data_IF_718510566357
#
_entry.id   IF_718510566357
#
_cell.length_a   1.000
_cell.length_b   1.000
_cell.length_c   1.000
_cell.angle_alpha   90.00
_cell.angle_beta   90.00
_cell.angle_gamma   90.00
#
_symmetry.space_group_name_H-M   'P 1'
#
loop_
_entity.id
_entity.type
_entity.pdbx_description
1 polymer ?
#
# COMPACT_ATOMS: atom_id res chain seq x y z
N UNK A 1 9.84 -44.34 38.48
CA UNK A 1 8.37 -43.90 39.62
C UNK A 1 7.76 -43.03 38.71
N UNK A 2 6.50 -43.21 38.02
CA UNK A 2 5.71 -42.69 37.32
C UNK A 2 4.97 -41.71 38.06
N UNK A 3 4.99 -39.96 37.93
CA UNK A 3 3.85 -39.26 38.24
C UNK A 3 4.41 -37.87 37.10
N UNK A 4 3.73 -37.41 35.88
CA UNK A 4 1.93 -37.74 35.71
C UNK A 4 1.86 -35.92 35.45
N UNK A 5 1.76 -35.42 34.31
CA UNK A 5 0.91 -34.29 34.18
C UNK A 5 -0.07 -33.69 34.49
N UNK A 6 -0.51 -32.33 34.40
CA UNK A 6 -1.67 -32.31 33.68
C UNK A 6 -1.98 -30.52 33.09
N UNK A 7 -2.59 -30.08 32.29
CA UNK A 7 -2.82 -29.33 32.16
C UNK A 7 -4.09 -28.78 32.84
N UNK A 8 -4.60 -27.58 33.09
CA UNK A 8 -5.32 -26.57 33.52
C UNK A 8 -6.41 -26.16 32.63
N UNK A 9 -7.54 -26.75 31.28
CA UNK A 9 -8.53 -25.98 30.94
C UNK A 9 -9.51 -25.76 31.94
N UNK A 10 -9.86 -24.24 31.57
CA UNK A 10 -10.96 -23.22 32.67
C UNK A 10 -12.34 -23.40 31.86
N UNK A 11 -13.18 -24.01 31.92
CA UNK A 11 -14.28 -23.98 31.52
C UNK A 11 -15.39 -23.95 33.01
N UNK A 12 -15.73 -22.37 32.55
CA UNK A 12 -16.78 -22.27 33.42
C UNK A 12 -18.53 -21.74 32.98
N UNK A 13 -19.32 -23.04 33.53
CA UNK A 13 -20.73 -23.13 33.51
C UNK A 13 -21.36 -22.80 35.06
N UNK A 14 -22.45 -22.27 35.12
CA UNK A 14 -23.64 -22.42 35.79
C UNK A 14 -24.02 -21.71 37.25
N UNK A 15 -24.88 -20.77 36.58
CA UNK A 15 -26.27 -20.49 38.16
C UNK A 15 -27.17 -19.66 36.78
N UNK A 16 -28.55 -19.36 36.48
CA UNK A 16 -29.96 -20.05 37.16
C UNK A 16 -30.23 -19.08 38.32
N UNK A 17 -31.27 -18.29 38.53
CA UNK A 17 -32.36 -18.96 37.68
C UNK A 17 -33.05 -16.93 37.63
N UNK A 18 -34.49 -16.29 36.65
CA UNK A 18 -35.35 -16.88 36.83
C UNK A 18 -36.32 -16.19 36.90
N UNK A 19 -37.33 -15.36 36.31
CA UNK A 19 -38.59 -15.04 36.82
C UNK A 19 -39.54 -14.41 35.60
N UNK A 20 -39.95 -15.19 35.07
CA UNK A 20 -40.71 -14.69 33.68
C UNK A 20 -41.70 -13.62 34.25
N UNK A 21 -42.59 -13.11 32.95
CA UNK A 21 -43.70 -13.14 31.94
C UNK A 21 -44.46 -11.98 30.97
N UNK A 22 -44.61 -12.29 29.59
CA UNK A 22 -45.76 -11.83 29.54
C UNK A 22 -46.04 -10.93 27.93
N UNK A 23 -45.91 -11.17 26.92
CA UNK A 23 -46.37 -10.58 25.70
C UNK A 23 -45.59 -10.43 24.60
N UNK A 24 -45.96 -11.74 24.06
CA UNK A 24 -46.68 -11.62 22.53
C UNK A 24 -46.41 -11.45 21.01
N UNK A 25 -45.70 -12.23 20.22
CA UNK A 25 -46.39 -12.20 18.93
C UNK A 25 -46.02 -10.78 18.23
N UNK A 26 -44.40 -10.85 16.91
CA UNK A 26 -44.97 -10.53 15.67
C UNK A 26 -43.82 -11.55 14.95
N UNK A 27 -44.24 -12.53 14.40
CA UNK A 27 -43.39 -12.95 13.32
C UNK A 27 -43.43 -12.28 12.00
N UNK A 28 -42.15 -11.23 11.72
CA UNK A 28 -42.82 -11.01 10.10
C UNK A 28 -42.65 -11.96 9.22
N UNK A 29 -42.80 -12.70 8.13
CA UNK A 29 -42.86 -13.72 7.50
C UNK A 29 -41.60 -13.08 6.65
N UNK A 30 -40.61 -13.96 6.63
CA UNK A 30 -39.62 -13.76 5.39
C UNK A 30 -39.61 -12.91 3.99
N UNK A 31 -39.55 -11.85 3.79
CA UNK A 31 -40.22 -12.11 2.49
C UNK A 31 -38.22 -12.74 1.52
N UNK A 32 -39.78 -13.61 0.72
CA UNK A 32 -38.62 -14.10 -0.51
C UNK A 32 -37.89 -12.88 -0.92
N UNK A 33 -36.33 -13.50 -1.74
CA UNK A 33 -35.47 -12.45 -2.43
C UNK A 33 -36.20 -11.77 -3.46
N UNK A 34 -36.87 -10.98 -3.84
CA UNK A 34 -37.97 -10.47 -4.44
C UNK A 34 -36.40 -10.27 -5.91
N UNK A 35 -36.71 -11.27 -7.06
CA UNK A 35 -35.87 -11.46 -8.02
C UNK A 35 -35.16 -9.85 -8.63
N UNK A 36 -34.36 -9.66 -9.08
CA UNK A 36 -33.73 -8.08 -9.07
C UNK A 36 -34.53 -8.11 -10.35
N UNK A 37 -35.53 -6.90 -10.63
CA UNK A 37 -35.81 -6.79 -11.87
C UNK A 37 -34.97 -7.00 -13.20
N UNK A 38 -34.77 -7.06 -14.08
CA UNK A 38 -34.24 -7.44 -15.26
C UNK A 38 -34.35 -5.50 -15.57
N UNK A 39 -33.85 -4.98 -14.99
CA UNK A 39 -33.69 -3.86 -16.21
C UNK A 39 -33.95 -3.69 -17.70
N UNK A 40 -34.76 -3.23 -18.54
CA UNK A 40 -34.49 -2.92 -19.83
C UNK A 40 -32.97 -2.45 -20.15
N UNK A 41 -32.80 -2.45 -21.44
CA UNK A 41 -31.57 -2.48 -21.81
C UNK A 41 -31.38 -1.08 -21.52
N UNK A 42 -30.07 -0.67 -20.74
CA UNK A 42 -30.14 0.87 -19.60
C UNK A 42 -29.36 1.23 -20.73
N UNK A 43 -29.29 2.35 -21.21
CA UNK A 43 -28.67 3.38 -22.45
C UNK A 43 -27.00 3.17 -21.96
N UNK A 44 -26.57 2.96 -23.16
CA UNK A 44 -25.40 2.84 -23.00
C UNK A 44 -24.25 4.32 -22.00
N UNK A 45 -23.41 4.48 -21.21
CA UNK A 45 -22.88 5.22 -21.08
C UNK A 45 -21.58 5.60 -21.43
N UNK A 46 -22.05 6.68 -22.23
CA UNK A 46 -20.62 7.48 -23.41
C UNK A 46 -20.30 8.74 -22.36
N UNK A 47 -18.71 8.74 -21.92
CA UNK A 47 -18.23 9.94 -21.52
C UNK A 47 -17.14 10.47 -22.78
N UNK A 48 -17.08 11.72 -22.84
CA UNK A 48 -16.65 13.31 -24.17
C UNK A 48 -15.36 12.96 -22.91
N UNK A 49 -14.34 13.09 -23.58
CA UNK A 49 -13.70 14.11 -23.33
C UNK A 49 -13.70 15.37 -23.31
N UNK A 50 -13.76 16.56 -22.16
CA UNK A 50 -14.27 17.68 -21.64
C UNK A 50 -13.24 18.00 -21.32
N UNK A 51 -11.45 18.50 -21.89
CA UNK A 51 -10.50 18.76 -22.07
C UNK A 51 -10.59 18.86 -23.71
N UNK A 52 -10.04 20.18 -24.54
CA UNK A 52 -9.54 20.16 -25.86
C UNK A 52 -8.39 19.56 -26.21
N UNK A 53 -8.95 18.12 -27.07
CA UNK A 53 -7.60 17.52 -27.47
C UNK A 53 -6.72 17.85 -28.76
N UNK A 54 -5.50 17.58 -28.77
CA UNK A 54 -4.76 18.40 -29.55
C UNK A 54 -5.03 18.27 -31.12
N UNK A 55 -5.17 18.61 -32.03
CA UNK A 55 -5.71 18.43 -33.63
C UNK A 55 -4.64 16.90 -33.95
N UNK A 56 -3.83 17.09 -33.55
CA UNK A 56 -2.86 16.14 -34.58
C UNK A 56 -2.64 14.70 -33.69
N UNK A 57 -3.88 14.53 -32.65
CA UNK A 57 -4.15 13.79 -31.99
C UNK A 57 -5.38 12.77 -31.82
N UNK A 58 -5.96 11.66 -31.59
CA UNK A 58 -7.34 11.15 -31.31
C UNK A 58 -7.58 10.83 -30.42
N UNK A 59 -8.14 10.64 -29.46
CA UNK A 59 -8.54 10.42 -27.88
C UNK A 59 -8.47 9.07 -28.12
N UNK A 60 -8.43 8.26 -26.83
CA UNK A 60 -8.09 6.42 -26.69
C UNK A 60 -9.79 6.33 -25.96
N UNK A 61 -9.73 5.09 -26.66
CA UNK A 61 -10.79 4.52 -25.64
C UNK A 61 -10.89 3.47 -24.93
N UNK A 62 -11.69 3.51 -23.68
CA UNK A 62 -11.81 2.26 -22.89
C UNK A 62 -13.41 2.00 -22.61
N UNK A 63 -13.63 0.72 -22.00
CA UNK A 63 -14.67 -0.24 -21.70
C UNK A 63 -15.03 1.04 -20.18
N UNK A 64 -16.24 0.95 -20.05
CA UNK A 64 -16.87 1.20 -18.93
C UNK A 64 -17.48 -0.04 -18.19
N UNK A 65 -16.85 -0.22 -17.14
CA UNK A 65 -17.63 -1.23 -16.79
C UNK A 65 -18.45 -1.31 -15.39
N UNK A 66 -19.48 -1.97 -14.72
CA UNK A 66 -19.89 -1.97 -13.78
C UNK A 66 -19.64 -3.41 -12.49
N UNK A 67 -19.68 -2.52 -11.42
CA UNK A 67 -19.44 -3.59 -10.03
C UNK A 67 -20.43 -4.48 -9.55
N UNK A 68 -21.78 -3.86 -10.22
CA UNK A 68 -23.01 -4.35 -9.49
C UNK A 68 -23.52 -6.12 -9.94
N UNK A 69 -23.22 -6.27 -10.82
CA UNK A 69 -23.20 -7.65 -11.67
C UNK A 69 -21.72 -8.29 -12.22
N UNK A 70 -22.01 -9.61 -12.09
CA UNK A 70 -20.44 -10.22 -12.58
C UNK A 70 -20.51 -10.04 -14.22
N UNK A 71 -21.60 -10.31 -14.82
CA UNK A 71 -21.74 -10.25 -16.47
C UNK A 71 -21.65 -8.63 -17.35
N UNK A 72 -21.70 -7.98 -16.43
CA UNK A 72 -22.09 -6.59 -16.57
C UNK A 72 -20.69 -5.53 -16.70
N UNK A 73 -20.03 -6.29 -18.19
CA UNK A 73 -18.33 -5.66 -17.75
C UNK A 73 -18.43 -4.81 -19.18
N UNK A 74 -19.24 -4.79 -19.97
CA UNK A 74 -19.72 -3.54 -21.76
C UNK A 74 -20.95 -2.19 -21.01
N UNK A 75 -20.91 -1.82 -20.05
CA UNK A 75 -21.96 -0.62 -19.97
C UNK A 75 -21.79 0.63 -21.32
N UNK A 76 -20.76 0.58 -21.33
CA UNK A 76 -20.37 2.02 -21.94
C UNK A 76 -19.12 2.37 -22.43
N UNK A 77 -18.87 3.42 -23.38
CA UNK A 77 -17.41 3.13 -23.69
C UNK A 77 -17.40 5.03 -23.16
N UNK A 78 -15.79 4.91 -22.97
CA UNK A 78 -15.32 6.49 -22.31
C UNK A 78 -14.04 6.65 -23.04
N UNK A 79 -14.23 8.02 -23.67
CA UNK A 79 -12.74 8.60 -24.22
C UNK A 79 -12.09 9.24 -23.51
N UNK A 80 -10.78 9.02 -23.36
CA UNK A 80 -9.82 9.35 -22.24
C UNK A 80 -8.56 9.89 -23.35
N UNK A 81 -8.24 11.25 -22.80
CA UNK A 81 -7.12 12.18 -23.21
C UNK A 81 -6.24 11.93 -23.49
N UNK A 82 -5.49 11.85 -25.00
CA UNK A 82 -4.81 11.50 -24.99
C UNK A 82 -2.76 11.52 -24.98
N UNK A 83 -3.08 12.80 -24.20
CA UNK A 83 -1.80 13.52 -22.94
C UNK A 83 -1.45 12.76 -22.06
N UNK A 84 -2.79 12.08 -21.54
CA UNK A 84 -2.39 10.91 -20.09
C UNK A 84 -2.39 9.82 -20.08
N UNK A 85 -3.08 9.37 -21.06
CA UNK A 85 -3.23 7.71 -21.26
C UNK A 85 -2.83 7.39 -22.67
N UNK A 86 -1.95 8.06 -23.37
CA UNK A 86 -1.36 8.16 -24.47
C UNK A 86 0.31 8.84 -24.97
N UNK A 87 0.58 9.06 -23.64
CA UNK A 87 2.29 9.36 -23.43
C UNK A 87 3.16 8.34 -24.26
N UNK A 88 4.28 8.58 -24.65
CA UNK A 88 5.64 7.45 -24.72
C UNK A 88 5.87 7.34 -23.44
N UNK A 89 5.93 5.70 -23.76
CA UNK A 89 6.41 4.89 -22.04
C UNK A 89 7.82 5.58 -21.99
N UNK A 90 7.97 5.80 -20.93
CA UNK A 90 9.27 6.61 -20.76
C UNK A 90 9.79 5.78 -18.91
N UNK A 91 10.34 4.74 -19.11
CA UNK A 91 10.70 4.03 -18.32
C UNK A 91 11.84 4.75 -17.12
N UNK A 92 12.04 5.55 -17.48
CA UNK A 92 13.45 5.77 -16.67
C UNK A 92 12.53 6.48 -15.62
N UNK A 93 11.47 7.72 -16.15
CA UNK A 93 10.80 8.52 -15.39
C UNK A 93 9.72 8.03 -14.03
N UNK A 94 9.27 6.82 -14.65
CA UNK A 94 8.70 5.77 -13.59
C UNK A 94 9.58 5.31 -12.67
N UNK A 95 10.72 4.57 -12.52
CA UNK A 95 11.70 3.99 -11.97
C UNK A 95 12.45 5.39 -11.27
N UNK A 96 12.56 6.62 -11.78
CA UNK A 96 12.97 7.91 -10.73
C UNK A 96 11.92 7.94 -10.03
N UNK A 97 10.36 8.19 -10.19
CA UNK A 97 9.65 8.52 -9.56
C UNK A 97 9.32 7.59 -8.36
N UNK A 98 9.62 6.30 -8.44
CA UNK A 98 9.35 4.79 -7.56
C UNK A 98 10.72 5.06 -6.75
N UNK A 99 11.72 5.48 -7.19
CA UNK A 99 12.99 5.28 -5.60
C UNK A 99 12.61 6.69 -4.83
N UNK A 100 12.41 7.66 -5.51
CA UNK A 100 12.08 8.82 -4.94
C UNK A 100 10.67 9.05 -4.04
N UNK A 101 10.06 8.13 -4.53
CA UNK A 101 8.71 7.67 -3.29
C UNK A 101 9.22 6.94 -2.28
N UNK A 102 10.08 6.12 -2.55
CA UNK A 102 10.72 5.31 -1.62
C UNK A 102 11.33 5.86 -0.50
N UNK A 103 12.51 6.94 -1.26
CA UNK A 103 13.05 7.32 0.16
C UNK A 103 13.29 8.79 0.31
N UNK A 104 12.38 10.02 0.23
CA UNK A 104 12.30 11.09 0.44
C UNK A 104 11.35 10.88 1.64
N UNK A 105 10.64 9.87 2.27
CA UNK A 105 9.87 9.71 3.27
C UNK A 105 10.91 9.08 4.13
N UNK A 106 11.54 8.50 4.29
CA UNK A 106 12.66 7.65 4.83
C UNK A 106 13.44 8.33 5.88
N UNK A 107 13.67 8.42 7.16
CA UNK A 107 14.61 8.54 7.89
C UNK A 107 15.03 7.46 8.73
N UNK A 108 16.44 7.27 8.81
CA UNK A 108 17.72 6.90 9.25
C UNK A 108 17.72 6.94 10.87
N UNK A 109 17.46 6.04 11.90
CA UNK A 109 17.51 6.59 13.12
C UNK A 109 19.13 5.79 13.67
N UNK A 110 19.65 5.33 12.79
CA UNK A 110 20.97 4.70 13.08
C UNK A 110 21.86 5.58 13.15
N UNK A 111 22.25 5.41 14.73
CA UNK A 111 23.61 6.04 15.44
C UNK A 111 24.63 5.10 16.31
N UNK A 112 25.57 5.53 15.88
CA UNK A 112 27.03 4.23 16.31
C UNK A 112 27.74 6.14 17.29
N UNK A 113 28.51 5.02 18.47
CA UNK A 113 28.89 5.95 19.86
C UNK A 113 30.51 6.51 18.84
N UNK A 114 30.81 7.74 18.35
CA UNK A 114 32.01 8.43 18.26
C UNK A 114 32.73 7.66 19.16
N UNK A 115 34.23 7.63 19.37
CA UNK A 115 35.07 7.90 20.23
C UNK A 115 35.27 8.92 21.79
N UNK A 116 34.58 9.93 21.18
CA UNK A 116 34.50 11.04 22.28
C UNK A 116 33.01 10.38 22.56
N UNK A 117 32.06 9.98 22.32
CA UNK A 117 30.94 9.83 22.80
C UNK A 117 30.64 8.65 23.62
N UNK A 118 31.96 7.62 23.90
CA UNK A 118 32.08 6.06 24.04
C UNK A 118 32.38 6.52 25.79
N UNK A 119 31.73 6.25 26.77
CA UNK A 119 32.05 6.65 28.47
C UNK A 119 33.82 6.16 28.51
N UNK A 120 34.50 7.09 29.13
CA UNK A 120 35.51 7.13 29.57
C UNK A 120 36.86 7.54 28.65
N UNK A 121 37.98 6.97 29.05
CA UNK A 121 39.24 7.26 27.71
C UNK A 121 39.88 8.61 28.35
N UNK A 122 40.01 9.32 28.80
CA UNK A 122 40.37 10.43 28.70
C UNK A 122 41.53 10.45 29.33
N UNK A 123 42.32 9.48 30.19
CA UNK A 123 43.47 8.87 30.67
C UNK A 123 44.04 8.36 29.85
N UNK A 124 45.37 8.59 29.62
CA UNK A 124 46.75 7.61 28.69
C UNK A 124 46.76 6.60 29.35
N UNK A 125 46.76 5.47 28.81
CA UNK A 125 47.03 4.15 28.94
C UNK A 125 48.24 3.69 29.33
N UNK A 126 49.47 4.83 28.81
CA UNK A 126 50.73 4.59 29.24
C UNK A 126 51.40 5.66 28.98
N UNK A 127 52.77 6.14 29.29
CA UNK A 127 53.68 6.81 28.96
C UNK A 127 53.92 6.69 27.35
N UNK A 128 54.23 7.56 26.85
CA UNK A 128 54.70 7.82 25.09
C UNK A 128 56.22 6.85 24.49
N UNK A 129 56.94 6.74 25.63
CA UNK A 129 58.31 6.18 25.41
C UNK A 129 58.30 5.40 26.77
N UNK A 130 59.28 4.23 26.68
CA UNK A 130 59.32 3.35 28.13
C UNK A 130 58.94 1.88 28.03
N UNK A 131 57.92 1.64 27.68
CA UNK A 131 56.98 0.68 28.07
C UNK A 131 57.04 -0.75 26.83
N UNK A 132 57.65 -0.45 26.01
CA UNK A 132 58.17 -1.70 24.41
C UNK A 132 56.52 -1.55 24.04
N UNK A 133 55.61 -1.08 24.45
CA UNK A 133 54.03 -1.62 23.30
C UNK A 133 53.95 -0.10 22.50
N UNK A 134 52.71 -0.73 21.61
CA UNK A 134 52.59 0.24 20.72
C UNK A 134 52.17 1.86 21.27
N UNK A 135 52.31 3.03 20.80
CA UNK A 135 51.94 3.96 21.39
C UNK A 135 50.43 4.48 20.93
N UNK A 136 49.49 4.91 22.40
CA UNK A 136 48.11 5.31 22.57
C UNK A 136 47.66 6.03 22.97
N UNK A 137 46.84 6.43 22.84
CA UNK A 137 46.01 8.06 23.43
C UNK A 137 45.10 7.62 24.17
N UNK A 138 44.37 7.20 23.93
CA UNK A 138 43.04 6.20 24.51
C UNK A 138 42.70 5.08 24.28
N UNK A 139 41.99 4.76 25.33
CA UNK A 139 41.36 3.44 25.53
C UNK A 139 39.97 3.10 24.43
N UNK A 140 39.61 3.89 24.43
CA UNK A 140 38.03 4.36 23.72
C UNK A 140 38.31 4.49 21.75
N UNK A 141 39.73 4.51 21.69
CA UNK A 141 39.84 4.57 20.39
C UNK A 141 39.37 3.30 19.23
N UNK A 142 38.89 3.65 18.11
CA UNK A 142 38.46 2.46 17.52
C UNK A 142 39.15 1.25 17.06
N UNK A 143 40.33 1.32 17.47
CA UNK A 143 41.57 0.13 17.51
C UNK A 143 41.15 -0.32 18.52
N UNK A 144 40.72 -0.09 19.69
CA UNK A 144 40.57 -0.76 21.12
C UNK A 144 39.09 -1.40 20.92
N UNK A 145 39.38 -3.04 21.64
CA UNK A 145 37.65 -3.28 22.09
C UNK A 145 36.94 -2.25 23.06
N UNK A 146 35.81 -2.07 22.31
CA UNK A 146 34.47 -1.50 22.78
C UNK A 146 35.25 -0.21 22.66
N UNK A 147 35.97 0.32 21.93
CA UNK A 147 36.39 1.42 21.53
C UNK A 147 34.94 2.22 20.67
N UNK A 148 35.00 3.65 20.15
CA UNK A 148 33.98 3.98 19.66
C UNK A 148 34.15 3.81 17.83
N UNK A 149 33.19 3.76 17.09
CA UNK A 149 33.36 3.51 15.75
C UNK A 149 33.85 4.65 15.01
N UNK A 150 34.76 4.24 13.82
CA UNK A 150 35.48 5.23 13.41
C UNK A 150 34.19 6.09 12.32
N UNK A 151 34.02 5.14 11.22
CA UNK A 151 33.06 5.02 10.00
C UNK A 151 31.82 4.61 10.36
N UNK A 152 30.74 5.01 11.26
CA UNK A 152 29.32 4.60 11.42
C UNK A 152 27.92 5.62 11.25
N UNK A 153 26.83 4.83 11.04
CA UNK A 153 26.09 5.88 10.90
C UNK A 153 26.00 7.20 12.00
N UNK A 154 25.76 8.18 11.55
CA UNK A 154 25.28 9.64 12.82
C UNK A 154 23.87 9.89 12.32
N UNK A 155 23.20 9.55 13.60
CA UNK A 155 21.62 9.85 13.27
C UNK A 155 21.18 11.06 14.34
N UNK A 156 19.90 11.36 13.67
CA UNK A 156 19.18 10.85 13.16
C UNK A 156 19.49 11.25 11.19
N UNK A 157 19.37 10.52 10.44
CA UNK A 157 20.20 11.19 9.09
C UNK A 157 18.58 11.15 8.02
N UNK A 158 17.75 12.41 7.16
CA UNK A 158 17.24 12.34 6.36
C UNK A 158 17.55 11.79 4.85
N UNK A 159 17.25 11.32 3.97
CA UNK A 159 17.25 11.02 2.86
C UNK A 159 16.03 12.12 1.70
N UNK A 160 15.97 13.24 2.50
CA UNK A 160 14.70 14.08 1.55
C UNK A 160 15.42 14.65 0.44
N UNK A 161 14.68 14.49 -1.06
CA UNK A 161 15.01 15.90 -1.66
C UNK A 161 13.53 15.46 -2.45
N UNK A 162 13.78 16.54 -3.30
CA UNK A 162 11.81 16.86 -3.75
C UNK A 162 12.33 16.66 -5.80
N UNK A 163 11.86 16.07 -6.44
CA UNK A 163 11.51 16.20 -7.53
C UNK A 163 10.59 17.14 -8.62
N UNK A 164 11.28 18.05 -9.36
CA UNK A 164 10.61 18.83 -10.09
C UNK A 164 9.13 18.45 -10.38
N UNK A 165 8.30 19.74 -10.16
CA UNK A 165 6.57 19.05 -10.26
C UNK A 165 5.84 18.12 -12.07
N UNK A 166 6.87 18.75 -12.51
CA UNK A 166 6.63 18.31 -14.16
C UNK A 166 7.03 16.88 -14.14
N UNK A 167 8.30 16.26 -13.65
CA UNK A 167 8.63 15.24 -14.06
C UNK A 167 7.37 13.66 -12.98
N UNK A 168 6.98 14.28 -11.62
CA UNK A 168 6.08 13.45 -11.22
C UNK A 168 4.46 13.67 -11.86
N UNK A 169 4.23 14.51 -12.11
CA UNK A 169 2.84 14.71 -13.05
C UNK A 169 3.06 13.67 -14.46
N UNK A 170 4.53 13.63 -14.90
CA UNK A 170 4.38 12.87 -16.11
C UNK A 170 4.98 11.66 -15.78
N UNK A 171 5.43 11.00 -14.87
CA UNK A 171 5.75 9.61 -14.16
C UNK A 171 4.38 9.68 -13.75
N UNK A 172 3.41 9.74 -13.58
CA UNK A 172 1.86 9.60 -13.27
C UNK A 172 1.31 9.44 -14.67
N UNK A 173 1.57 10.03 -15.58
CA UNK A 173 0.94 9.75 -17.15
C UNK A 173 1.89 8.82 -17.70
N UNK A 174 2.57 8.65 -17.20
CA UNK A 174 3.48 7.10 -18.09
C UNK A 174 2.96 6.13 -16.94
N UNK A 175 2.60 6.33 -16.10
CA UNK A 175 2.11 4.74 -15.53
C UNK A 175 1.12 4.65 -15.84
N UNK A 176 -0.16 5.37 -15.75
CA UNK A 176 -1.74 4.93 -16.68
C UNK A 176 -1.53 4.55 -18.00
N UNK A 177 -0.61 5.36 -18.62
CA UNK A 177 -0.38 4.73 -20.19
C UNK A 177 -0.18 3.33 -20.33
N UNK A 178 1.07 3.03 -19.53
CA UNK A 178 1.46 1.66 -19.07
C UNK A 178 0.48 1.09 -19.14
N UNK A 179 -0.50 1.41 -18.07
CA UNK A 179 -1.65 0.08 -17.39
C UNK A 179 -2.82 0.00 -18.40
N UNK A 180 -3.21 1.14 -19.38
CA UNK A 180 -3.67 0.82 -20.43
C UNK A 180 -3.29 -0.14 -21.34
N UNK A 181 -2.34 0.36 -21.81
CA UNK A 181 -1.53 -0.13 -22.85
C UNK A 181 -1.76 -1.95 -22.44
N UNK A 182 -1.11 -2.34 -21.36
CA UNK A 182 -1.11 -3.71 -20.76
C UNK A 182 -2.69 -4.12 -20.30
N UNK A 183 -3.84 -3.41 -20.66
CA UNK A 183 -5.21 -3.75 -20.50
C UNK A 183 -5.40 -4.33 -19.09
N UNK A 184 -4.63 -3.90 -18.06
CA UNK A 184 -4.81 -3.75 -16.88
C UNK A 184 -5.31 -2.93 -16.21
N UNK A 185 -6.06 -1.66 -16.81
CA UNK A 185 -6.77 -0.21 -16.11
C UNK A 185 -8.03 -0.65 -16.97
N UNK A 186 -9.12 -0.58 -15.77
CA UNK A 186 -10.56 -0.95 -16.09
C UNK A 186 -11.00 0.59 -15.38
N UNK A 187 -11.91 0.89 -16.57
CA UNK A 187 -12.71 1.88 -15.97
C UNK A 187 -14.16 1.95 -15.63
N UNK A 188 -14.78 2.12 -14.50
CA UNK A 188 -15.64 2.01 -13.53
C UNK A 188 -16.39 3.33 -13.89
N UNK A 189 -17.85 2.82 -13.43
CA UNK A 189 -18.67 3.60 -13.77
C UNK A 189 -19.14 4.25 -12.16
N UNK A 190 -19.23 3.36 -11.57
CA UNK A 190 -20.04 3.61 -9.67
C UNK A 190 -18.80 2.34 -8.76
N UNK A 191 -18.73 2.49 -7.75
CA UNK A 191 -17.86 1.98 -7.23
C UNK A 191 -19.10 1.20 -6.13
N UNK A 192 -20.23 1.27 -6.58
CA UNK A 192 -21.57 1.13 -5.87
C UNK A 192 -21.32 -0.88 -5.61
N UNK A 193 -21.64 -1.75 -4.74
CA UNK A 193 -21.59 -2.86 -4.45
C UNK A 193 -22.87 -3.18 -4.08
N UNK A 194 -23.95 -4.60 -4.25
CA UNK A 194 -24.75 -4.85 -4.43
C UNK A 194 -24.85 -5.45 -2.96
N UNK A 195 -23.73 -5.91 -2.52
CA UNK A 195 -23.33 -6.52 -1.09
C UNK A 195 -22.41 -6.10 -0.32
N UNK A 196 -22.15 -5.94 0.76
CA UNK A 196 -20.67 -5.67 1.67
C UNK A 196 -20.38 -6.85 1.99
N UNK A 197 -20.19 -7.99 1.17
CA UNK A 197 -19.40 -9.28 1.53
C UNK A 197 -18.26 -9.27 0.88
N UNK A 198 -16.78 -9.42 1.33
CA UNK A 198 -16.12 -9.03 0.54
C UNK A 198 -15.75 -10.66 -0.24
N UNK A 199 -16.05 -11.44 0.34
CA UNK A 199 -16.00 -12.65 -1.41
C UNK A 199 -16.81 -12.28 -2.45
N UNK A 200 -17.62 -11.34 -2.98
CA UNK A 200 -18.23 -11.17 -3.89
C UNK A 200 -17.06 -10.51 -5.03
N UNK A 201 -16.02 -9.36 -4.14
CA UNK A 201 -15.49 -9.02 -4.89
C UNK A 201 -14.54 -9.82 -5.07
N UNK A 202 -13.99 -10.52 -4.48
CA UNK A 202 -12.77 -11.84 -4.94
C UNK A 202 -13.24 -12.36 -5.84
N UNK A 203 -14.74 -13.30 -5.82
CA UNK A 203 -15.19 -14.16 -7.15
C UNK A 203 -15.41 -12.95 -8.63
N UNK A 204 -15.82 -11.72 -7.99
CA UNK A 204 -16.14 -10.87 -9.34
C UNK A 204 -14.57 -10.91 -10.31
N UNK A 205 -13.17 -10.24 -9.50
CA UNK A 205 -12.00 -10.07 -9.82
C UNK A 205 -11.74 -11.47 -10.56
N UNK A 206 -12.09 -12.71 -10.17
CA UNK A 206 -11.32 -13.85 -10.70
C UNK A 206 -12.50 -14.12 -11.89
N UNK A 207 -13.72 -13.92 -11.84
CA UNK A 207 -14.47 -14.08 -13.27
C UNK A 207 -14.05 -12.95 -13.91
N UNK A 208 -13.34 -11.92 -14.11
CA UNK A 208 -12.91 -11.09 -14.67
C UNK A 208 -11.67 -10.90 -15.16
N UNK A 209 -10.89 -11.79 -14.63
CA UNK A 209 -9.74 -12.43 -14.53
C UNK A 209 -8.51 -11.02 -14.63
N UNK A 210 -9.21 -10.22 -13.85
CA UNK A 210 -8.30 -8.81 -13.25
C UNK A 210 -7.09 -9.19 -12.75
N UNK A 211 -6.46 -10.80 -12.14
CA UNK A 211 -5.74 -11.03 -11.13
C UNK A 211 -5.17 -10.84 -10.22
N UNK A 212 -4.43 -11.20 -9.58
CA UNK A 212 -4.30 -10.96 -7.78
C UNK A 212 -4.35 -10.23 -6.69
N UNK A 213 -4.49 -8.92 -7.72
CA UNK A 213 -4.43 -7.26 -7.11
C UNK A 213 -4.94 -6.54 -7.33
N UNK A 214 -5.90 -5.83 -7.13
CA UNK A 214 -6.13 -4.62 -7.81
C UNK A 214 -6.64 -3.80 -6.57
N UNK A 215 -6.46 -2.58 -7.35
CA UNK A 215 -6.39 -1.25 -6.23
C UNK A 215 -7.68 -0.40 -6.91
N UNK A 216 -8.63 0.16 -6.42
CA UNK A 216 -9.68 0.57 -6.58
C UNK A 216 -9.56 2.79 -6.13
N UNK A 217 -9.92 3.19 -7.02
CA UNK A 217 -9.76 4.20 -6.96
C UNK A 217 -10.99 5.35 -6.85
N UNK A 218 -11.11 6.04 -6.24
CA UNK A 218 -12.59 7.19 -5.80
C UNK A 218 -12.02 8.38 -6.26
N UNK A 219 -13.00 9.31 -6.33
CA UNK A 219 -12.44 11.44 -6.13
C UNK A 219 -12.85 11.44 -4.92
#
# INVERSE_FOLDING_TARGET
>A
TKVGGRASSFTLVHRLQGLNALAEEAVHPAAKPESVVSAGPQAPVLRRCELPVPATRRPVQAWVESLRDYQQERVGLAELHPEVFSTAPRMDILHQVAIWQKNFKRISYAKTKTRAEVKGGGRKPWPQKGSGRSRQGSTRSPIWRGGGIAHGPRGPTSYYYMLPMKVRAQGLKVALTVKLAQDDLHVVDSLELPTSDPQYLTELARYRHWGDSVLLVDA
#
